data_IF_294402484660
#
_entry.id   IF_294402484660
#
_cell.length_a   1.000
_cell.length_b   1.000
_cell.length_c   1.000
_cell.angle_alpha   90.00
_cell.angle_beta   90.00
_cell.angle_gamma   90.00
#
_symmetry.space_group_name_H-M   'P 1'
#
loop_
_entity.id
_entity.type
_entity.pdbx_description
1 polymer ?
#
# COMPACT_ATOMS: atom_id res chain seq x y z
N UNK A 1 6.51 -7.13 9.88
CA UNK A 1 6.62 -7.93 9.18
C UNK A 1 7.84 -7.44 7.67
N UNK A 2 9.02 -8.12 7.31
CA UNK A 2 9.64 -7.92 5.86
C UNK A 2 10.06 -9.30 5.20
N UNK A 3 10.21 -8.88 3.97
CA UNK A 3 10.38 -9.97 2.82
C UNK A 3 9.95 -10.91 2.45
N UNK A 4 10.30 -11.74 1.23
CA UNK A 4 9.69 -12.42 0.31
C UNK A 4 8.48 -12.22 -0.22
N UNK A 5 7.78 -11.09 0.09
CA UNK A 5 6.48 -10.58 -0.74
C UNK A 5 6.36 -9.18 -0.55
N UNK A 6 6.16 -8.56 -1.47
CA UNK A 6 4.93 -7.09 -1.07
C UNK A 6 3.78 -7.91 -0.70
N UNK A 7 3.49 -6.96 0.25
CA UNK A 7 1.81 -7.56 0.63
C UNK A 7 0.96 -6.40 0.01
N UNK A 8 -0.24 -6.80 -0.38
CA UNK A 8 -1.53 -5.93 -0.79
C UNK A 8 -2.16 -5.08 0.51
N UNK A 9 -2.19 -4.04 0.94
CA UNK A 9 -3.34 -3.34 1.94
C UNK A 9 -4.16 -2.83 0.86
N UNK A 10 -5.14 -2.80 1.46
CA UNK A 10 -6.99 -2.47 1.51
C UNK A 10 -6.92 -0.85 1.02
N UNK A 11 -6.14 -0.05 2.09
CA UNK A 11 -6.02 1.39 1.12
C UNK A 11 -5.89 1.99 0.37
N UNK A 12 -6.24 2.87 -0.35
CA UNK A 12 -5.29 3.55 -1.29
C UNK A 12 -4.41 4.37 -1.13
N UNK A 13 -3.21 4.55 -1.51
CA UNK A 13 -1.91 5.15 -1.84
C UNK A 13 -2.14 6.68 -2.01
N UNK A 14 -2.42 7.46 -0.61
CA UNK A 14 -2.07 8.94 -0.54
C UNK A 14 -0.89 9.02 -0.11
N UNK A 15 0.40 9.79 -1.07
CA UNK A 15 1.20 10.65 -0.40
C UNK A 15 1.22 11.67 0.64
N UNK A 16 0.62 12.28 1.26
CA UNK A 16 0.31 13.34 2.36
C UNK A 16 -1.00 12.71 3.06
N UNK A 17 -1.36 11.20 2.90
CA UNK A 17 -2.48 10.65 3.49
C UNK A 17 -2.06 11.25 5.44
N UNK A 18 -1.06 10.56 5.48
CA UNK A 18 -0.58 10.79 7.11
C UNK A 18 -0.56 11.89 7.89
N UNK A 19 -0.48 13.21 6.75
CA UNK A 19 -0.48 14.80 7.43
C UNK A 19 -2.46 14.56 7.97
N UNK A 20 -3.32 14.20 7.37
CA UNK A 20 -5.18 14.53 7.46
C UNK A 20 -5.34 13.34 8.06
N UNK A 21 -4.93 12.44 8.46
CA UNK A 21 -5.57 10.64 9.03
C UNK A 21 -6.22 10.65 9.92
N UNK A 22 -7.71 10.10 10.06
CA UNK A 22 -8.32 9.92 11.24
C UNK A 22 -7.13 9.20 12.22
N UNK A 23 -7.59 9.27 13.50
CA UNK A 23 -6.89 8.76 14.52
C UNK A 23 -7.70 7.54 15.39
N UNK A 24 -8.31 7.15 14.83
CA UNK A 24 -9.20 6.20 14.46
C UNK A 24 -9.80 5.47 13.48
N UNK A 25 -9.45 3.78 13.23
CA UNK A 25 -9.56 3.22 12.03
C UNK A 25 -9.27 3.65 10.88
N UNK A 26 -7.96 4.68 10.34
CA UNK A 26 -7.56 5.04 9.28
C UNK A 26 -8.25 3.69 7.95
N UNK A 27 -8.50 4.24 6.92
CA UNK A 27 -8.80 3.19 5.64
C UNK A 27 -8.07 4.02 4.61
N UNK A 28 -7.01 4.84 4.72
CA UNK A 28 -6.16 4.97 3.23
C UNK A 28 -6.92 6.41 3.08
N UNK A 29 -6.28 7.24 2.16
CA UNK A 29 -6.79 8.22 0.87
C UNK A 29 -8.47 7.51 0.49
N UNK A 30 -9.27 8.40 0.06
CA UNK A 30 -10.24 8.04 -0.84
C UNK A 30 -10.10 8.32 -2.53
N UNK A 31 -10.71 7.56 -3.54
CA UNK A 31 -10.01 7.67 -4.80
C UNK A 31 -9.92 8.83 -5.27
N UNK A 32 -11.23 9.93 -4.92
CA UNK A 32 -11.16 10.90 -5.24
C UNK A 32 -10.28 12.23 -5.09
N UNK A 33 -9.75 11.54 -3.79
CA UNK A 33 -8.78 12.81 -3.53
C UNK A 33 -7.04 12.18 -3.68
N UNK A 34 -7.05 11.33 -4.81
CA UNK A 34 -5.77 11.10 -5.12
C UNK A 34 -5.40 11.95 -6.23
N UNK A 35 -3.94 13.02 -6.00
CA UNK A 35 -3.39 13.59 -6.62
C UNK A 35 -2.57 13.13 -7.95
N UNK A 36 -2.14 13.48 -8.59
CA UNK A 36 -1.52 13.70 -9.69
C UNK A 36 0.10 12.98 -8.80
N UNK A 37 1.02 12.06 -9.62
CA UNK A 37 0.80 11.15 -11.17
C UNK A 37 0.37 10.49 -11.43
N UNK A 38 -0.70 10.18 -10.74
CA UNK A 38 -1.38 8.68 -10.82
C UNK A 38 -2.30 8.96 -11.93
N UNK A 39 -2.98 7.62 -12.37
CA UNK A 39 -3.80 7.55 -13.63
C UNK A 39 -5.47 7.28 -12.67
N UNK A 40 -6.51 8.21 -12.91
CA UNK A 40 -7.12 8.16 -12.53
C UNK A 40 -8.12 7.14 -13.06
N UNK A 41 -7.80 6.51 -13.89
CA UNK A 41 -8.33 4.99 -14.04
C UNK A 41 -7.89 3.73 -13.65
N UNK A 42 -6.57 3.74 -12.88
CA UNK A 42 -5.48 2.64 -12.59
C UNK A 42 -5.22 3.06 -11.30
N UNK A 43 -6.01 3.44 -10.28
CA UNK A 43 -5.53 4.29 -8.81
C UNK A 43 -4.49 3.13 -8.27
N UNK A 44 -3.77 3.84 -7.49
CA UNK A 44 -2.73 3.10 -7.04
C UNK A 44 -3.15 2.50 -5.42
N UNK A 45 -3.03 1.02 -5.43
CA UNK A 45 -2.94 0.44 -3.66
C UNK A 45 -1.88 0.48 -2.53
N UNK A 46 -1.60 0.73 -1.60
CA UNK A 46 -0.56 0.40 -0.58
C UNK A 46 -0.13 -0.92 -1.11
N UNK A 47 1.46 -1.15 -1.03
CA UNK A 47 1.93 -2.36 -0.52
C UNK A 47 2.89 -2.01 0.65
N UNK A 48 2.90 -2.97 1.55
CA UNK A 48 3.93 -3.56 2.24
C UNK A 48 5.08 -4.54 2.80
N UNK A 49 5.54 -4.31 3.70
CA UNK A 49 6.89 -5.72 3.62
C UNK A 49 8.24 -6.04 3.08
N UNK A 50 7.79 -5.28 1.73
CA UNK A 50 9.01 -5.61 0.63
C UNK A 50 8.95 -7.07 0.00
N UNK A 51 9.05 -7.21 -1.38
CA UNK A 51 9.74 -8.38 -1.89
C UNK A 51 10.86 -8.84 -2.17
N UNK A 52 10.92 -10.18 -2.32
CA UNK A 52 12.82 -10.83 -2.22
C UNK A 52 13.38 -10.11 -2.85
N UNK A 53 12.88 -9.58 -4.78
CA UNK A 53 14.16 -8.67 -4.73
C UNK A 53 14.91 -7.52 -4.23
N UNK A 54 13.82 -7.13 -3.26
CA UNK A 54 14.23 -5.68 -2.67
C UNK A 54 15.12 -5.13 -1.64
N UNK A 55 15.72 -4.28 -1.84
CA UNK A 55 16.97 -3.75 -1.24
C UNK A 55 16.49 -3.44 0.30
N UNK A 56 17.64 -3.29 1.02
CA UNK A 56 17.62 -2.83 2.85
C UNK A 56 16.72 -1.78 3.04
N UNK A 57 16.88 -0.83 1.89
CA UNK A 57 16.02 0.74 2.07
C UNK A 57 14.69 0.18 1.87
N UNK A 58 14.64 -0.82 1.00
CA UNK A 58 12.68 -1.27 1.00
C UNK A 58 12.13 -1.83 1.94
N UNK A 59 12.87 -2.89 2.89
CA UNK A 59 12.78 -3.70 3.92
C UNK A 59 12.31 -3.00 5.15
N UNK A 60 12.47 -1.56 5.37
CA UNK A 60 12.28 -0.56 6.44
C UNK A 60 10.65 -1.04 6.69
N UNK A 61 10.23 -0.96 8.33
CA UNK A 61 8.87 -1.54 8.18
C UNK A 61 7.99 -0.01 8.65
N UNK A 62 8.38 1.17 8.45
CA UNK A 62 7.59 2.18 7.76
C UNK A 62 7.52 2.32 6.80
N UNK A 63 8.30 1.85 5.24
CA UNK A 63 8.29 1.94 3.72
C UNK A 63 6.89 1.48 3.61
N UNK A 64 6.63 2.82 3.13
CA UNK A 64 5.17 2.37 1.67
C UNK A 64 5.51 2.43 0.03
N UNK A 65 5.45 1.89 -0.32
CA UNK A 65 4.67 1.70 -2.12
C UNK A 65 3.93 1.61 -2.39
N UNK A 66 3.76 1.99 -3.54
CA UNK A 66 1.96 1.52 -4.21
C UNK A 66 2.32 1.13 -5.62
N UNK A 67 0.83 0.67 -6.23
CA UNK A 67 0.87 0.39 -7.60
C UNK A 67 -0.28 0.24 -8.05
N UNK A 68 -0.74 0.20 -9.29
CA UNK A 68 -1.77 0.27 -9.49
C UNK A 68 -2.58 -1.36 -9.78
N UNK A 69 -3.90 -1.07 -9.41
CA UNK A 69 -4.54 -2.39 -9.26
C UNK A 69 -4.44 -3.86 -10.01
N UNK A 70 -4.13 -2.98 -11.57
CA UNK A 70 -3.63 -4.31 -12.24
C UNK A 70 -2.27 -4.78 -12.31
N UNK A 71 -1.55 -4.23 -11.19
CA UNK A 71 0.12 -4.77 -11.17
C UNK A 71 -0.32 -6.00 -10.76
N UNK A 72 0.66 -6.69 -11.55
CA UNK A 72 0.82 -8.44 -10.74
C UNK A 72 2.21 -8.68 -10.99
N UNK A 73 3.27 -9.06 -10.09
CA UNK A 73 4.58 -9.57 -10.14
C UNK A 73 4.92 -10.87 -9.00
N UNK A 74 6.08 -11.51 -9.66
CA UNK A 74 6.31 -12.85 -8.59
C UNK A 74 6.77 -12.69 -7.33
N UNK A 75 6.54 -11.58 -7.09
CA UNK A 75 7.36 -10.82 -5.54
C UNK A 75 5.87 -9.82 -4.75
N UNK A 76 4.63 -9.95 -5.31
CA UNK A 76 3.93 -9.56 -4.75
C UNK A 76 2.78 -10.59 -4.06
N UNK A 77 2.10 -10.53 -3.14
CA UNK A 77 0.81 -11.35 -2.55
C UNK A 77 0.33 -10.62 -1.67
N UNK A 78 -0.48 -10.82 -0.98
CA UNK A 78 -1.44 -10.44 0.39
C UNK A 78 -1.40 -11.26 1.79
N UNK A 79 -1.90 -10.80 2.58
CA UNK A 79 -2.35 -11.75 3.51
C UNK A 79 -4.13 -10.96 4.44
N UNK A 80 -4.45 -11.71 4.49
CA UNK A 80 -5.87 -11.76 5.28
C UNK A 80 -5.64 -11.22 6.32
N UNK A 81 -6.81 -10.57 7.00
CA UNK A 81 -6.78 -9.80 8.09
C UNK A 81 -8.52 -9.81 7.92
N UNK A 82 -8.81 -9.75 9.80
CA UNK A 82 -10.81 -9.97 9.79
C UNK A 82 -11.12 -9.22 11.30
N UNK A 83 -12.13 -8.68 11.35
CA UNK A 83 -12.77 -8.53 12.34
C UNK A 83 -13.10 -9.18 13.15
N UNK A 84 -12.62 -9.34 14.50
CA UNK A 84 -13.25 -9.70 15.51
C UNK A 84 -14.61 -9.34 16.50
N UNK A 85 -15.12 -10.19 16.60
CA UNK A 85 -16.50 -9.88 17.27
C UNK A 85 -16.50 -9.14 18.86
#
# INVERSE_FOLDING_TARGET
MTGNVWEWCYDWYGREYFKNSPKRNPTGTSIGDLRPPYDPKLPPKVWRGCGFAGSKEYSRITKRWSASIETTLNETGFRIAQTLY
#
